data_IF_379011029969
#
_entry.id   IF_379011029969
#
_cell.length_a   1.000
_cell.length_b   1.000
_cell.length_c   1.000
_cell.angle_alpha   90.00
_cell.angle_beta   90.00
_cell.angle_gamma   90.00
#
_symmetry.space_group_name_H-M   'P 1'
#
loop_
_entity.id
_entity.type
_entity.pdbx_description
1 polymer ?
#
# COMPACT_ATOMS: atom_id res chain seq x y z
N UNK A 1 4.23 26.32 -2.35
CA UNK A 1 4.82 26.15 -4.14
C UNK A 1 3.56 26.86 -4.69
N UNK A 2 4.12 27.13 -6.10
CA UNK A 2 2.84 28.49 -6.89
C UNK A 2 1.73 27.22 -7.11
N UNK A 3 0.44 27.54 -7.00
CA UNK A 3 -0.93 27.15 -7.84
C UNK A 3 -0.27 26.23 -9.05
N UNK A 4 0.14 26.58 -9.99
CA UNK A 4 0.64 26.11 -11.65
C UNK A 4 1.56 24.83 -11.35
N UNK A 5 1.99 25.28 -10.19
CA UNK A 5 2.73 23.90 -10.32
C UNK A 5 2.14 22.55 -9.41
N UNK A 6 1.64 23.16 -8.57
CA UNK A 6 0.79 22.19 -8.08
C UNK A 6 -0.24 21.54 -8.83
N UNK A 7 -1.26 22.37 -9.75
CA UNK A 7 -1.74 22.23 -11.14
C UNK A 7 -1.20 20.94 -11.67
N UNK A 8 0.00 21.23 -12.37
CA UNK A 8 0.94 20.00 -13.22
C UNK A 8 1.31 18.62 -12.07
N UNK A 9 1.39 18.59 -10.60
CA UNK A 9 1.70 17.69 -9.72
C UNK A 9 0.46 16.94 -9.94
N UNK A 10 -0.23 17.42 -9.79
CA UNK A 10 -1.80 16.93 -9.52
C UNK A 10 -2.37 15.79 -11.25
N UNK A 11 -1.71 17.04 -12.38
CA UNK A 11 -2.66 16.04 -13.32
C UNK A 11 -1.54 15.23 -13.76
N UNK A 12 -0.04 15.07 -13.62
CA UNK A 12 0.81 14.09 -13.26
C UNK A 12 0.53 12.71 -12.56
N UNK A 13 -0.04 12.65 -11.26
CA UNK A 13 -0.06 12.06 -10.69
C UNK A 13 -1.72 11.10 -10.93
N UNK A 14 -2.80 11.90 -11.60
CA UNK A 14 -4.12 11.83 -11.91
C UNK A 14 -4.28 11.02 -13.38
N UNK A 15 -3.07 10.93 -13.89
CA UNK A 15 -2.82 10.83 -15.35
C UNK A 15 -2.94 9.35 -15.65
N UNK A 16 -3.55 8.83 -16.76
CA UNK A 16 -3.67 7.51 -16.89
C UNK A 16 -2.80 6.83 -17.43
N UNK A 17 -2.60 5.38 -16.39
CA UNK A 17 -1.27 5.17 -16.99
C UNK A 17 0.36 5.60 -16.01
N UNK A 18 -0.02 6.53 -15.03
CA UNK A 18 1.05 7.04 -14.53
C UNK A 18 1.90 5.96 -13.25
N UNK A 19 1.34 4.87 -13.29
CA UNK A 19 1.82 4.01 -12.68
C UNK A 19 3.40 3.32 -13.75
N UNK A 20 2.82 3.31 -15.20
CA UNK A 20 3.79 2.84 -15.86
C UNK A 20 5.24 2.89 -16.09
N UNK A 21 6.13 2.60 -15.80
CA UNK A 21 7.35 2.72 -16.09
C UNK A 21 7.51 3.32 -14.53
N UNK A 22 7.10 3.63 -14.05
CA UNK A 22 7.17 4.54 -12.47
C UNK A 22 7.65 3.16 -11.34
N UNK A 23 8.88 3.39 -10.78
CA UNK A 23 9.32 2.86 -9.44
C UNK A 23 8.49 2.77 -8.64
N UNK A 24 8.30 1.29 -7.55
CA UNK A 24 7.38 0.80 -6.10
C UNK A 24 8.71 2.00 -5.32
N UNK A 25 8.96 3.08 -4.71
CA UNK A 25 8.93 2.96 -3.35
C UNK A 25 9.37 2.16 -2.69
N UNK A 26 11.08 2.43 -1.70
CA UNK A 26 11.01 1.12 -1.09
C UNK A 26 10.31 0.71 0.08
N UNK A 27 10.40 2.11 0.84
CA UNK A 27 9.44 2.50 1.97
C UNK A 27 8.19 3.26 1.78
N UNK A 28 6.80 3.08 2.99
CA UNK A 28 6.21 4.12 2.50
C UNK A 28 6.14 4.06 4.34
N UNK A 29 5.30 5.31 4.93
CA UNK A 29 5.00 5.58 6.09
C UNK A 29 3.75 5.51 6.09
N UNK A 30 3.13 4.17 6.67
CA UNK A 30 1.33 4.24 6.81
C UNK A 30 1.05 4.34 8.42
N UNK A 31 0.18 5.06 8.64
CA UNK A 31 -0.05 5.49 10.55
C UNK A 31 0.98 5.38 10.95
N UNK A 32 1.67 6.32 10.75
CA UNK A 32 3.74 6.41 11.33
C UNK A 32 4.16 5.45 11.79
N UNK A 33 3.80 4.13 10.68
CA UNK A 33 4.69 2.74 11.11
C UNK A 33 5.27 3.03 9.50
N UNK A 34 6.89 2.80 9.70
CA UNK A 34 7.54 2.49 8.22
C UNK A 34 7.43 0.98 7.63
N UNK A 35 6.76 0.61 6.25
CA UNK A 35 6.64 -0.30 5.87
C UNK A 35 7.30 -0.67 4.13
N UNK A 36 8.55 -1.75 4.12
CA UNK A 36 8.93 -2.03 3.12
C UNK A 36 7.89 -2.65 1.85
N UNK A 37 7.54 -1.15 1.01
CA UNK A 37 6.17 -1.34 0.02
C UNK A 37 7.10 -2.37 -1.48
N UNK A 38 8.21 -1.63 -1.50
CA UNK A 38 8.84 -2.62 -2.47
C UNK A 38 8.52 -3.95 -2.53
N UNK A 39 9.19 -4.49 -1.13
CA UNK A 39 9.79 -5.97 -0.63
C UNK A 39 7.87 -6.50 -0.91
N UNK A 40 6.74 -5.39 -0.39
CA UNK A 40 5.96 -6.06 -0.05
C UNK A 40 5.25 -6.73 -1.39
N UNK A 41 5.27 -5.80 -2.56
CA UNK A 41 4.57 -5.88 -3.74
C UNK A 41 5.40 -7.16 -4.28
N UNK A 42 7.06 -7.15 -4.76
CA UNK A 42 7.35 -8.01 -4.80
C UNK A 42 7.14 -9.44 -4.14
N UNK A 43 7.33 -9.70 -3.29
CA UNK A 43 6.68 -10.77 -1.89
C UNK A 43 5.11 -11.61 -2.77
N UNK A 44 4.49 -10.82 -2.97
CA UNK A 44 2.89 -11.13 -3.46
C UNK A 44 3.10 -11.49 -4.75
N UNK A 45 3.70 -10.85 -5.56
CA UNK A 45 3.69 -10.99 -7.36
C UNK A 45 4.26 -12.34 -7.12
N UNK A 46 5.14 -12.77 -6.91
CA UNK A 46 6.11 -14.15 -6.77
C UNK A 46 4.79 -15.19 -6.63
N UNK A 47 3.59 -14.95 -5.70
CA UNK A 47 2.74 -16.31 -5.38
C UNK A 47 1.57 -15.44 -6.48
N UNK A 48 0.45 -16.64 -6.96
CA UNK A 48 -0.05 -16.53 -7.75
C UNK A 48 -1.73 -16.20 -7.26
N UNK A 49 -2.19 -16.58 -5.83
CA UNK A 49 -3.09 -16.43 -4.99
C UNK A 49 -2.68 -16.23 -3.41
N UNK A 50 -3.64 -15.33 -3.07
CA UNK A 50 -3.88 -14.86 -1.59
C UNK A 50 -4.55 -15.90 -0.44
N UNK A 51 -3.62 -16.76 -0.02
CA UNK A 51 -3.90 -18.09 1.30
C UNK A 51 -5.44 -16.85 1.71
N UNK A 52 -6.98 -18.06 2.35
CA UNK A 52 -7.51 -17.35 2.62
C UNK A 52 -7.86 -17.28 4.13
N UNK A 53 -6.95 -17.40 5.14
CA UNK A 53 -6.78 -16.93 6.32
C UNK A 53 -6.30 -15.50 6.43
N UNK A 54 -5.82 -14.91 5.00
CA UNK A 54 -5.29 -13.20 4.96
C UNK A 54 -6.01 -12.47 4.15
N UNK A 55 -7.19 -13.18 3.62
CA UNK A 55 -7.59 -12.46 2.62
C UNK A 55 -7.73 -10.72 3.37
N UNK A 56 -8.69 -11.12 4.65
CA UNK A 56 -8.90 -9.77 4.98
C UNK A 56 -7.70 -8.90 5.46
N UNK A 57 -6.95 -9.61 5.86
CA UNK A 57 -5.49 -8.57 6.14
C UNK A 57 -5.26 -7.96 4.85
N UNK A 58 -5.07 -8.27 3.30
CA UNK A 58 -4.62 -8.24 2.18
C UNK A 58 -5.43 -7.12 2.42
N UNK A 59 -6.71 -7.38 2.01
CA UNK A 59 -8.02 -5.88 1.79
C UNK A 59 -7.62 -5.00 2.84
N UNK A 60 -7.64 -5.24 4.27
CA UNK A 60 -6.83 -4.16 4.71
C UNK A 60 -6.55 -3.32 4.52
N UNK A 61 -4.64 -3.91 4.48
CA UNK A 61 -3.24 -3.33 3.34
C UNK A 61 -4.14 -2.41 2.29
N UNK A 62 -5.04 -2.91 1.35
CA UNK A 62 -5.55 -2.37 0.35
C UNK A 62 -6.13 -1.02 1.19
N UNK A 63 -6.83 -1.47 2.22
CA UNK A 63 -7.57 0.51 2.61
C UNK A 63 -6.55 1.58 3.29
N UNK A 64 -5.98 0.79 3.58
CA UNK A 64 -4.73 1.94 4.28
C UNK A 64 -4.55 2.43 3.18
N UNK A 65 -3.94 1.67 2.16
CA UNK A 65 -3.08 2.06 1.19
C UNK A 65 -3.45 3.33 0.62
N UNK A 66 -5.16 3.19 -0.05
CA UNK A 66 -5.98 4.22 -0.73
C UNK A 66 -6.85 5.20 0.48
N UNK A 67 -6.46 5.21 1.59
CA UNK A 67 -6.39 6.36 2.72
C UNK A 67 -5.17 7.01 2.52
N UNK A 68 -4.19 6.67 2.59
CA UNK A 68 -2.85 7.31 2.47
C UNK A 68 -2.41 7.90 1.04
N UNK A 69 -3.10 7.60 0.12
CA UNK A 69 -3.26 7.95 -1.15
C UNK A 69 -3.67 9.42 -1.21
N UNK A 70 -5.25 9.22 -0.55
CA UNK A 70 -6.01 10.41 -0.57
C UNK A 70 -5.29 11.48 0.19
N UNK A 71 -4.83 11.27 1.39
CA UNK A 71 -4.20 12.47 2.37
C UNK A 71 -2.92 12.52 1.89
N UNK A 72 -2.31 11.76 1.00
CA UNK A 72 -0.86 12.93 0.25
C UNK A 72 -1.32 13.72 -1.04
N UNK A 73 -2.41 13.24 -1.74
CA UNK A 73 -3.42 14.27 -2.51
C UNK A 73 -4.36 15.53 -2.05
N UNK A 74 -4.68 15.26 -0.77
CA UNK A 74 -5.17 16.37 0.02
C UNK A 74 -4.01 17.39 0.23
N UNK A 75 -2.89 16.96 0.58
CA UNK A 75 -1.62 17.58 0.87
C UNK A 75 -1.02 18.32 0.16
N UNK A 76 -0.87 18.00 -1.22
CA UNK A 76 -0.58 18.44 -2.83
C UNK A 76 -1.96 19.63 -2.74
N UNK A 77 -2.86 19.39 -2.81
CA UNK A 77 -3.99 20.10 -3.17
C UNK A 77 -4.55 20.93 -2.36
N UNK A 78 -4.39 21.49 -1.37
CA UNK A 78 -4.31 22.52 0.10
C UNK A 78 -3.56 22.56 0.50
N UNK A 79 -2.07 21.53 0.59
CA UNK A 79 -0.67 22.64 1.60
C UNK A 79 0.07 23.01 1.58
N UNK A 80 0.65 24.00 2.40
CA UNK A 80 1.58 24.98 2.24
C UNK A 80 2.71 24.49 1.78
N UNK A 81 3.12 23.70 1.26
CA UNK A 81 4.42 23.01 0.84
C UNK A 81 5.40 23.11 -0.04
N UNK A 82 6.58 23.17 0.08
CA UNK A 82 7.27 23.68 -1.35
C UNK A 82 6.99 22.51 -2.40
N UNK A 83 7.86 22.93 -3.53
CA UNK A 83 7.71 22.63 -4.39
C UNK A 83 8.49 20.72 -4.35
N UNK A 84 9.94 20.73 -4.11
CA UNK A 84 10.13 19.42 -3.40
C UNK A 84 9.43 18.38 -2.68
N UNK A 85 8.59 18.92 -1.45
CA UNK A 85 7.73 18.54 -0.82
C UNK A 85 6.52 17.63 -1.36
N UNK A 86 6.26 18.77 -2.69
CA UNK A 86 5.04 18.36 -3.56
C UNK A 86 5.59 16.86 -4.71
N UNK A 87 6.61 17.13 -5.10
CA UNK A 87 7.41 16.11 -5.77
C UNK A 87 7.65 15.11 -4.83
N UNK A 88 7.70 14.86 -4.08
CA UNK A 88 7.69 13.67 -3.11
C UNK A 88 6.28 12.42 -2.89
N UNK A 89 5.43 13.89 -2.28
CA UNK A 89 3.91 13.65 -2.34
C UNK A 89 3.79 12.82 -3.25
N UNK A 90 4.00 13.04 -4.70
CA UNK A 90 3.29 13.04 -5.86
C UNK A 90 3.92 11.33 -6.67
N UNK A 91 5.90 11.51 -6.05
CA UNK A 91 6.02 10.23 -6.04
C UNK A 91 5.66 8.78 -5.24
N UNK A 92 5.78 8.99 -3.72
CA UNK A 92 4.48 8.56 -2.89
C UNK A 92 3.53 7.95 -3.95
N UNK A 93 2.51 8.71 -3.92
CA UNK A 93 0.84 8.29 -4.31
C UNK A 93 1.38 7.49 -5.72
N UNK A 94 2.31 7.86 -6.94
CA UNK A 94 2.07 7.08 -7.50
C UNK A 94 2.82 5.11 -7.36
N UNK A 95 3.91 5.18 -6.43
CA UNK A 95 3.82 4.45 -5.44
C UNK A 95 2.92 3.67 -5.20
N UNK A 96 1.94 4.20 -4.53
CA UNK A 96 0.97 3.83 -4.18
C UNK A 96 -0.23 2.84 -4.37
N UNK A 97 -0.53 3.76 -6.02
CA UNK A 97 -0.98 3.11 -6.93
C UNK A 97 -0.48 2.03 -7.60
N UNK A 98 0.90 1.70 -7.65
CA UNK A 98 1.31 0.69 -8.47
C UNK A 98 1.50 -0.68 -7.48
N UNK A 99 1.45 -0.40 -6.28
CA UNK A 99 0.93 -1.16 -5.29
C UNK A 99 -0.19 -2.06 -4.96
N UNK A 100 -1.34 -0.77 -4.72
CA UNK A 100 -2.51 -1.02 -5.35
C UNK A 100 -2.95 -2.09 -6.66
N UNK A 101 -2.38 -1.40 -7.88
CA UNK A 101 -2.61 -2.14 -8.97
C UNK A 101 -1.91 -4.00 -8.69
N UNK A 102 -1.12 -3.78 -7.57
CA UNK A 102 -0.41 -5.44 -7.90
C UNK A 102 -1.29 -6.43 -6.92
N UNK A 103 -1.52 -5.08 -5.93
CA UNK A 103 -2.78 -6.33 -4.48
C UNK A 103 -4.00 -6.62 -5.62
N UNK A 104 -4.55 -5.63 -6.21
CA UNK A 104 -5.58 -6.26 -7.07
C UNK A 104 -5.66 -7.47 -8.46
N UNK A 105 -4.19 -7.48 -9.04
CA UNK A 105 -4.03 -8.25 -9.75
C UNK A 105 -3.91 -9.78 -9.25
N UNK A 106 -3.90 -9.69 -8.05
CA UNK A 106 -4.02 -11.35 -7.04
C UNK A 106 -5.66 -11.69 -7.55
N UNK A 107 -5.49 -12.57 -8.29
CA UNK A 107 -6.64 -13.63 -8.11
C UNK A 107 -7.19 -14.26 -7.28
N UNK A 108 -8.82 -14.15 -6.63
CA UNK A 108 -9.13 -15.46 -5.58
C UNK A 108 -8.53 -16.72 -5.85
N UNK A 109 -8.35 -16.89 -4.27
CA UNK A 109 -7.31 -18.49 -4.22
C UNK A 109 -8.31 -19.17 -4.70
N UNK A 110 -7.84 -20.43 -5.49
CA UNK A 110 -7.69 -21.21 -6.20
C UNK A 110 -7.74 -22.74 -5.03
N UNK A 111 -8.56 -23.57 -4.08
CA UNK A 111 -7.98 -24.40 -3.26
C UNK A 111 -7.46 -25.13 -3.72
N UNK A 112 -7.67 -25.63 -5.34
CA UNK A 112 -6.84 -26.66 -5.49
C UNK A 112 -5.18 -26.34 -6.24
N UNK A 113 -4.81 -25.18 -6.15
CA UNK A 113 -4.05 -24.83 -6.01
C UNK A 113 -2.82 -24.57 -4.69
N UNK A 114 -3.61 -24.73 -3.81
CA UNK A 114 -3.08 -24.13 -2.60
C UNK A 114 -2.65 -25.53 -1.48
N UNK A 115 -2.91 -26.66 -2.09
CA UNK A 115 -2.42 -28.24 -1.85
C UNK A 115 -1.14 -28.10 -2.52
N UNK A 116 -0.57 -27.61 -3.77
CA UNK A 116 0.30 -28.09 -4.04
C UNK A 116 1.74 -27.11 -3.57
N UNK A 117 1.41 -26.12 -2.68
CA UNK A 117 2.21 -24.54 -2.24
C UNK A 117 2.71 -25.26 -1.05
N UNK A 118 3.84 -26.08 -0.48
CA UNK A 118 4.56 -26.60 0.38
C UNK A 118 5.29 -25.47 1.26
N UNK A 119 4.44 -24.93 1.99
CA UNK A 119 4.57 -23.13 2.44
C UNK A 119 4.19 -23.42 4.14
N UNK A 120 5.05 -23.37 4.71
CA UNK A 120 4.85 -23.11 6.70
C UNK A 120 5.50 -22.25 6.68
N UNK A 121 6.96 -21.82 6.18
CA UNK A 121 7.89 -20.98 6.49
C UNK A 121 7.66 -19.56 5.26
N UNK A 122 7.12 -19.94 4.70
CA UNK A 122 6.65 -18.83 3.62
C UNK A 122 5.18 -18.33 3.94
N UNK A 123 4.07 -18.70 4.94
CA UNK A 123 3.09 -18.53 5.72
C UNK A 123 3.65 -17.57 6.82
N UNK A 124 4.74 -18.11 7.54
CA UNK A 124 5.45 -17.14 8.70
C UNK A 124 5.65 -15.77 8.30
N UNK A 125 6.61 -15.76 7.25
CA UNK A 125 7.20 -14.60 6.53
C UNK A 125 6.10 -13.73 6.20
N UNK A 126 5.16 -13.90 5.60
CA UNK A 126 3.87 -13.30 5.11
C UNK A 126 3.24 -12.95 6.39
N UNK A 127 3.00 -13.20 7.31
CA UNK A 127 2.00 -13.34 8.70
C UNK A 127 3.21 -12.15 9.16
N UNK A 128 3.94 -12.06 9.67
CA UNK A 128 5.25 -11.35 9.84
C UNK A 128 5.27 -9.71 8.74
N UNK A 129 4.85 -10.04 7.47
CA UNK A 129 4.97 -8.75 6.76
C UNK A 129 3.41 -7.93 6.92
N UNK A 130 2.45 -8.78 6.87
CA UNK A 130 0.59 -8.26 6.99
C UNK A 130 1.03 -7.69 8.17
N UNK A 131 1.50 -8.41 9.35
CA UNK A 131 1.30 -7.32 10.82
C UNK A 131 2.10 -5.91 10.59
N UNK A 132 2.86 -5.88 9.81
CA UNK A 132 3.44 -4.58 9.86
C UNK A 132 2.73 -3.37 8.65
N UNK A 133 2.51 -3.95 7.72
CA UNK A 133 1.99 -3.44 6.68
C UNK A 133 0.49 -3.11 7.36
N UNK A 134 -0.28 -3.43 8.30
CA UNK A 134 -1.50 -2.94 8.75
C UNK A 134 -1.40 -2.12 9.76
N UNK A 135 -0.40 -1.41 10.24
CA UNK A 135 -0.36 -1.11 11.69
C UNK A 135 -0.76 -2.31 12.62
N UNK A 136 -0.25 -1.54 13.95
CA UNK A 136 -1.37 -2.53 15.08
C UNK A 136 -2.88 -1.74 14.81
N UNK A 137 -4.19 -2.22 14.20
CA UNK A 137 -5.21 -1.86 15.05
C UNK A 137 -4.82 -2.51 16.18
N UNK A 138 -4.68 -1.02 17.27
CA UNK A 138 -4.44 -1.13 18.85
C UNK A 138 -5.59 -2.06 19.07
N UNK A 139 -5.11 -2.98 20.05
CA UNK A 139 -6.24 -3.96 20.78
C UNK A 139 -7.01 -2.74 21.18
N UNK A 140 -8.44 -2.55 20.88
CA UNK A 140 -9.81 -2.03 21.17
C UNK A 140 -10.66 -2.86 21.76
N UNK A 141 -10.10 -4.00 22.37
CA UNK A 141 -11.01 -4.49 22.67
C UNK A 141 -10.89 -5.27 24.49
N UNK A 142 -10.91 -4.67 25.49
CA UNK A 142 -11.09 -5.06 26.64
C UNK A 142 -10.08 -4.36 27.45
N UNK A 143 -9.83 -3.20 27.66
CA UNK A 143 -9.15 -2.80 29.47
C UNK A 143 -9.89 -1.70 29.66
N UNK A 144 -10.91 -1.39 30.21
CA UNK A 144 -12.02 -0.05 30.92
C UNK A 144 -13.41 -0.53 30.94
N UNK A 145 -13.96 -0.67 31.82
CA UNK A 145 -14.10 -0.47 32.87
C UNK A 145 -14.63 -0.57 33.83
N UNK A 146 -15.62 -1.56 34.24
CA UNK A 146 -16.90 -1.00 35.48
C UNK A 146 -17.45 -2.20 36.13
#
# INVERSE_FOLDING_TARGET
MQEYERKQLLERVEREGATVGADIPETITIQGEEIDLRTFVFEIKRRETVPQGERDRVEQAKRNLRRERIERLEAIEEGDITREEGEELAGSIIGIDRALNALESLGPTNLEREQQAQKAQDRKRWMSFLKKALGKDDDGASRRGR
#
